data_IF_809578557798
#
_entry.id   IF_809578557798
#
_cell.length_a   1.000
_cell.length_b   1.000
_cell.length_c   1.000
_cell.angle_alpha   90.00
_cell.angle_beta   90.00
_cell.angle_gamma   90.00
#
_symmetry.space_group_name_H-M   'P 1'
#
loop_
_entity.id
_entity.type
_entity.pdbx_description
1 polymer ?
#
# COMPACT_ATOMS: atom_id res chain seq x y z
N UNK A 1 34.23 -4.81 21.40
CA UNK A 1 35.25 -4.77 20.52
C UNK A 1 35.89 -3.69 20.88
N UNK A 2 37.50 -4.32 21.75
CA UNK A 2 37.97 -3.10 22.00
C UNK A 2 38.44 -1.88 21.81
N UNK A 3 37.94 -1.00 21.51
CA UNK A 3 37.83 0.32 21.00
C UNK A 3 38.52 1.46 22.14
N UNK A 4 39.17 1.63 22.28
CA UNK A 4 40.15 2.96 23.40
C UNK A 4 38.92 4.00 22.95
N UNK A 5 38.22 4.35 24.10
CA UNK A 5 37.69 5.73 23.71
C UNK A 5 38.33 6.89 24.60
N UNK A 6 37.97 8.06 24.86
CA UNK A 6 38.53 9.05 25.63
C UNK A 6 37.00 9.27 26.61
N UNK A 7 37.31 9.67 27.99
CA UNK A 7 36.68 10.25 28.50
C UNK A 7 35.30 11.18 28.00
N UNK A 8 36.36 11.74 27.56
CA UNK A 8 35.22 13.35 26.87
C UNK A 8 34.22 12.78 25.59
N UNK A 9 34.83 11.82 25.01
CA UNK A 9 33.76 11.17 23.86
C UNK A 9 32.89 10.36 24.72
N UNK A 10 33.06 9.63 25.96
CA UNK A 10 31.77 9.23 26.71
C UNK A 10 31.04 10.25 27.32
N UNK A 11 31.73 11.36 27.57
CA UNK A 11 31.19 12.80 28.86
C UNK A 11 29.94 13.13 27.52
N UNK A 12 30.47 12.70 26.41
CA UNK A 12 29.78 13.38 25.15
C UNK A 12 28.58 12.74 24.60
N UNK A 13 28.48 11.56 25.08
CA UNK A 13 28.32 10.62 24.49
C UNK A 13 26.46 10.11 24.30
N UNK A 14 25.49 9.26 23.88
CA UNK A 14 24.55 8.75 24.85
C UNK A 14 24.08 8.35 25.84
N UNK A 15 24.95 7.85 26.81
CA UNK A 15 24.94 7.37 28.36
C UNK A 15 25.11 8.43 29.10
N UNK A 16 25.40 9.51 29.25
CA UNK A 16 25.33 10.60 30.03
C UNK A 16 24.65 11.95 29.15
N UNK A 17 23.20 12.18 30.24
CA UNK A 17 22.61 13.02 30.28
C UNK A 17 23.27 14.07 30.05
N UNK A 18 22.58 15.50 29.52
CA UNK A 18 23.19 16.42 29.44
C UNK A 18 23.27 17.59 30.45
N UNK A 19 22.35 17.37 31.14
CA UNK A 19 22.37 17.43 33.28
C UNK A 19 23.49 16.56 33.81
N UNK A 20 23.87 15.56 33.87
CA UNK A 20 24.82 15.07 34.49
C UNK A 20 26.18 15.13 33.57
N UNK A 21 26.32 15.61 32.42
CA UNK A 21 27.76 16.17 31.89
C UNK A 21 27.97 17.78 32.15
N UNK A 22 26.87 18.68 32.75
CA UNK A 22 27.27 19.72 33.18
C UNK A 22 27.16 19.70 34.61
N UNK A 23 26.94 18.91 35.45
CA UNK A 23 27.53 18.89 36.80
C UNK A 23 28.87 17.89 36.89
N UNK A 24 29.24 17.04 35.73
CA UNK A 24 30.14 16.49 35.65
C UNK A 24 31.63 17.17 35.75
N UNK A 25 31.62 18.17 34.47
CA UNK A 25 32.06 19.27 33.99
C UNK A 25 32.46 20.25 35.24
N UNK A 26 31.26 20.82 35.73
CA UNK A 26 31.13 22.03 36.93
C UNK A 26 32.34 21.25 38.30
N UNK A 27 31.83 20.12 38.78
CA UNK A 27 33.16 19.51 39.89
C UNK A 27 34.07 19.45 39.52
N UNK A 28 34.25 18.96 38.18
CA UNK A 28 36.07 18.49 37.77
C UNK A 28 36.36 20.19 38.07
N UNK A 29 36.15 21.03 37.10
CA UNK A 29 36.45 22.70 37.13
C UNK A 29 36.59 23.39 38.44
N UNK A 30 35.74 22.90 39.48
CA UNK A 30 35.91 23.27 41.26
C UNK A 30 36.28 22.71 41.98
N UNK A 31 37.21 21.17 41.05
CA UNK A 31 38.37 20.82 41.89
C UNK A 31 37.97 19.69 43.37
N UNK A 32 36.55 19.94 43.09
CA UNK A 32 35.92 18.53 43.50
C UNK A 32 36.23 17.16 43.37
N UNK A 33 36.73 16.72 41.91
CA UNK A 33 36.50 15.56 41.52
C UNK A 33 37.87 15.68 40.74
N UNK A 34 38.83 14.71 41.17
CA UNK A 34 40.40 14.70 40.39
C UNK A 34 39.85 13.55 38.82
N UNK A 35 40.70 13.90 38.04
CA UNK A 35 40.86 12.95 36.64
C UNK A 35 40.23 11.15 36.90
N UNK A 36 40.95 10.95 38.07
CA UNK A 36 40.89 9.41 38.33
C UNK A 36 39.51 9.08 38.89
N UNK A 37 38.96 10.16 39.71
CA UNK A 37 37.67 9.75 40.42
C UNK A 37 36.28 10.02 39.12
N UNK A 38 36.60 10.67 38.28
CA UNK A 38 35.60 11.26 37.07
C UNK A 38 35.80 10.33 36.28
N UNK A 39 36.81 9.18 35.78
CA UNK A 39 36.78 8.34 35.03
C UNK A 39 36.51 7.33 35.96
N UNK A 40 36.10 6.98 37.01
CA UNK A 40 35.59 5.84 37.73
C UNK A 40 34.05 6.06 37.61
N UNK A 41 33.75 7.34 38.16
CA UNK A 41 32.48 7.76 37.85
C UNK A 41 31.66 7.92 36.77
N UNK A 42 32.47 8.23 35.64
CA UNK A 42 31.98 7.95 34.38
C UNK A 42 31.77 6.36 33.82
N UNK A 43 32.65 5.53 34.07
CA UNK A 43 32.81 4.06 34.36
C UNK A 43 31.44 3.58 34.88
N UNK A 44 31.28 4.13 36.13
CA UNK A 44 30.02 3.40 36.76
C UNK A 44 28.63 3.69 36.21
N UNK A 45 28.68 5.05 35.78
CA UNK A 45 27.42 5.54 34.98
C UNK A 45 27.22 4.49 34.17
N UNK A 46 28.37 4.55 33.13
CA UNK A 46 28.20 3.39 31.65
C UNK A 46 27.95 2.44 32.11
N UNK A 47 28.61 1.93 33.06
CA UNK A 47 28.20 0.41 33.85
C UNK A 47 26.74 0.03 33.66
N UNK A 48 26.67 0.93 34.59
CA UNK A 48 24.74 1.05 35.19
C UNK A 48 23.55 1.82 33.78
N UNK A 49 23.81 2.37 33.01
CA UNK A 49 23.52 2.58 31.73
C UNK A 49 22.97 1.25 30.74
N UNK A 50 24.24 0.50 30.34
CA UNK A 50 24.86 -0.65 29.78
C UNK A 50 23.80 -1.59 30.20
N UNK A 51 24.35 -2.03 32.14
CA UNK A 51 23.33 -2.92 32.39
C UNK A 51 21.63 -2.58 32.79
N UNK A 52 21.32 -1.30 32.59
CA UNK A 52 20.14 -0.83 32.69
C UNK A 52 19.11 -1.41 31.16
N UNK A 53 20.16 -0.59 30.18
CA UNK A 53 19.86 -1.24 28.92
C UNK A 53 20.09 -3.09 28.62
N UNK A 54 20.73 -3.90 29.05
CA UNK A 54 20.44 -5.17 29.12
C UNK A 54 19.49 -5.95 30.03
N UNK A 55 19.16 -5.37 31.05
CA UNK A 55 17.83 -5.64 31.92
C UNK A 55 16.33 -4.96 31.60
N UNK A 56 16.61 -4.39 30.36
CA UNK A 56 15.19 -4.13 30.08
C UNK A 56 14.34 -5.21 29.66
N UNK A 57 13.85 -5.95 29.97
CA UNK A 57 12.96 -6.73 29.21
C UNK A 57 11.82 -6.47 28.06
N UNK A 58 11.94 -6.82 27.25
CA UNK A 58 11.69 -6.77 25.43
C UNK A 58 10.58 -7.05 25.60
N UNK A 59 10.28 -6.55 24.12
CA UNK A 59 8.18 -7.64 23.50
C UNK A 59 9.08 -7.52 22.00
N UNK A 60 8.56 -8.60 20.91
CA UNK A 60 8.69 -8.55 20.19
C UNK A 60 7.08 -7.70 19.59
N UNK A 61 7.71 -6.17 18.66
CA UNK A 61 6.79 -5.58 17.83
C UNK A 61 6.65 -5.57 16.53
N UNK A 62 5.99 -4.69 15.93
CA UNK A 62 6.34 -4.99 14.92
C UNK A 62 7.29 -4.70 13.58
N UNK A 63 8.25 -3.90 14.28
CA UNK A 63 9.28 -3.05 13.46
C UNK A 63 10.30 -3.47 14.38
N UNK A 64 10.54 -3.23 15.73
CA UNK A 64 11.41 -3.07 17.02
C UNK A 64 11.11 -3.08 17.77
N UNK A 65 11.90 -3.92 18.79
CA UNK A 65 11.39 -4.29 20.26
C UNK A 65 10.91 -3.74 21.14
N UNK A 66 9.75 -3.95 22.32
CA UNK A 66 8.92 -3.14 22.69
C UNK A 66 9.43 -2.77 24.03
N UNK A 67 9.92 -2.14 24.68
CA UNK A 67 10.39 -2.07 26.30
C UNK A 67 9.00 -2.63 26.79
N UNK A 68 9.10 -3.56 27.78
CA UNK A 68 7.67 -3.80 28.90
C UNK A 68 6.95 -2.08 29.58
N UNK A 69 8.21 -1.84 29.91
CA UNK A 69 7.47 0.35 29.92
C UNK A 69 6.91 0.49 29.34
N UNK A 70 7.04 0.28 28.07
CA UNK A 70 5.98 1.36 26.95
C UNK A 70 4.87 0.62 26.69
N UNK A 71 4.19 -1.10 27.33
CA UNK A 71 3.46 -1.42 27.27
C UNK A 71 2.45 -0.99 28.30
N UNK A 72 3.22 -0.81 29.54
CA UNK A 72 2.98 -0.21 30.77
C UNK A 72 2.54 1.61 31.12
N UNK A 73 3.17 1.84 30.32
CA UNK A 73 2.76 3.46 29.93
C UNK A 73 1.53 3.84 28.90
N UNK A 74 0.86 2.61 28.06
CA UNK A 74 0.00 2.32 27.13
C UNK A 74 -1.45 1.53 27.59
N UNK A 75 -1.07 1.20 28.74
CA UNK A 75 -2.23 0.60 29.73
C UNK A 75 -2.53 -0.47 28.97
N UNK A 76 -1.74 -1.63 28.47
CA UNK A 76 -1.51 -2.85 28.09
C UNK A 76 -1.42 -3.94 28.74
N UNK A 77 -1.02 -3.49 29.98
CA UNK A 77 -0.23 -4.48 30.75
C UNK A 77 -0.60 -3.37 32.21
N UNK A 78 -0.97 -3.94 33.56
CA UNK A 78 -0.93 -3.60 34.57
C UNK A 78 0.23 -3.83 35.39
N UNK A 79 0.41 -2.77 36.12
CA UNK A 79 1.77 -2.74 37.24
C UNK A 79 2.21 -3.89 37.52
N UNK A 80 1.02 -4.72 38.17
CA UNK A 80 1.62 -6.36 38.94
C UNK A 80 2.47 -6.97 38.04
N UNK A 81 1.55 -7.19 36.60
CA UNK A 81 2.72 -7.85 35.70
C UNK A 81 3.51 -7.07 35.38
N UNK A 82 3.67 -5.71 35.28
CA UNK A 82 5.34 -5.29 34.92
C UNK A 82 6.47 -5.92 35.99
N UNK A 83 5.56 -5.89 37.05
CA UNK A 83 6.56 -6.30 38.80
C UNK A 83 6.67 -7.53 38.57
N UNK A 84 6.02 -8.65 38.10
CA UNK A 84 6.22 -9.70 38.30
C UNK A 84 7.55 -10.30 36.79
N UNK A 85 7.51 -9.07 35.81
CA UNK A 85 8.37 -8.91 34.75
C UNK A 85 9.80 -8.76 35.41
N UNK A 86 9.85 -7.56 36.20
CA UNK A 86 11.50 -7.40 36.45
C UNK A 86 11.46 -8.09 37.88
N UNK A 87 10.89 -9.12 38.17
CA UNK A 87 11.36 -9.66 39.26
C UNK A 87 11.70 -11.42 38.61
N UNK A 88 11.30 -11.19 37.33
CA UNK A 88 11.63 -12.50 36.66
C UNK A 88 10.87 -13.77 36.97
N UNK A 89 9.54 -13.65 37.24
CA UNK A 89 8.38 -14.56 37.61
C UNK A 89 7.85 -14.85 36.90
N UNK A 90 7.62 -13.78 35.77
CA UNK A 90 7.27 -14.65 34.01
C UNK A 90 8.01 -13.83 33.38
N UNK A 91 7.90 -14.93 31.90
CA UNK A 91 8.59 -14.47 30.98
C UNK A 91 7.94 -13.44 30.09
N UNK A 92 8.46 -12.75 29.37
CA UNK A 92 8.09 -11.95 27.97
C UNK A 92 7.67 -12.87 27.37
N UNK A 93 7.59 -13.77 26.52
CA UNK A 93 6.99 -14.99 25.95
C UNK A 93 5.75 -15.65 26.46
N UNK A 94 5.94 -15.85 27.94
CA UNK A 94 4.39 -15.97 28.70
C UNK A 94 3.31 -15.27 28.17
N UNK A 95 3.52 -13.80 28.86
CA UNK A 95 2.87 -12.41 28.81
C UNK A 95 2.62 -12.16 27.14
N UNK A 96 3.65 -11.98 26.19
CA UNK A 96 3.15 -11.78 24.79
C UNK A 96 1.98 -12.78 24.32
N UNK A 97 1.84 -14.11 24.45
CA UNK A 97 0.89 -14.90 24.36
C UNK A 97 -0.37 -15.07 25.16
N UNK A 98 -0.41 -14.40 26.21
CA UNK A 98 -1.61 -13.83 26.24
C UNK A 98 -2.81 -12.20 25.66
N UNK A 99 -3.92 -13.26 25.15
CA UNK A 99 -4.67 -12.56 24.36
C UNK A 99 -4.55 -11.28 23.94
N UNK A 100 -4.67 -10.59 25.62
CA UNK A 100 -4.79 -9.37 25.60
C UNK A 100 -3.82 -8.15 25.26
N UNK A 101 -2.22 -8.97 25.15
CA UNK A 101 -0.98 -8.51 25.12
C UNK A 101 -0.45 -8.38 23.32
N UNK A 102 -1.36 -9.95 23.19
CA UNK A 102 -0.84 -10.40 21.70
C UNK A 102 -2.00 -9.50 20.39
N UNK A 103 -2.70 -9.23 20.97
CA UNK A 103 -3.52 -8.32 20.11
C UNK A 103 -2.57 -7.02 20.19
N UNK A 104 -2.26 -6.46 20.50
CA UNK A 104 -1.44 -4.89 20.70
C UNK A 104 -0.14 -5.23 20.00
N UNK A 105 0.58 -6.31 20.31
CA UNK A 105 1.78 -6.53 19.42
C UNK A 105 2.06 -6.52 18.20
N UNK A 106 0.94 -7.79 18.02
CA UNK A 106 0.86 -8.50 16.82
C UNK A 106 -0.09 -7.82 15.50
N UNK A 107 -1.57 -7.89 16.76
CA UNK A 107 -2.68 -7.38 15.93
C UNK A 107 -3.36 -8.54 16.11
N UNK A 108 -5.00 -8.65 15.71
CA UNK A 108 -5.68 -9.64 15.26
C UNK A 108 -6.14 -9.73 14.11
N UNK A 109 -7.06 -10.80 13.74
CA UNK A 109 -7.59 -11.14 12.44
C UNK A 109 -7.74 -9.77 11.74
N UNK A 110 -7.22 -10.30 10.69
CA UNK A 110 -6.30 -9.36 9.04
C UNK A 110 -6.91 -10.30 8.06
N UNK A 111 -7.11 -10.04 6.54
CA UNK A 111 -7.30 -10.22 5.54
C UNK A 111 -5.72 -11.06 5.01
N UNK A 112 -5.43 -12.22 5.61
CA UNK A 112 -4.25 -12.51 5.02
C UNK A 112 -4.71 -13.33 3.42
N UNK A 113 -5.19 -13.15 3.16
CA UNK A 113 -5.40 -13.92 1.09
C UNK A 113 -7.10 -14.48 1.18
N UNK A 114 -7.28 -14.80 0.31
CA UNK A 114 -8.33 -15.54 -0.95
C UNK A 114 -8.58 -16.88 -1.06
N UNK A 115 -9.36 -17.25 -0.61
CA UNK A 115 -10.32 -18.86 -0.52
C UNK A 115 -11.09 -19.19 -1.74
N UNK A 116 -10.28 -19.82 -2.93
CA UNK A 116 -11.60 -20.01 -3.88
C UNK A 116 -12.73 -21.27 -3.34
N UNK A 117 -14.07 -21.12 -3.33
CA UNK A 117 -15.19 -21.43 -2.90
C UNK A 117 -15.31 -22.72 -4.03
N UNK A 118 -15.00 -22.48 -5.18
CA UNK A 118 -15.18 -23.34 -5.97
C UNK A 118 -14.23 -24.77 -6.06
N UNK A 119 -12.09 -24.30 -5.69
CA UNK A 119 -11.68 -25.28 -5.12
C UNK A 119 -10.97 -25.59 -3.78
N UNK A 120 -11.98 -24.80 -3.12
CA UNK A 120 -10.85 -24.18 -1.57
C UNK A 120 -9.12 -24.12 -1.78
N UNK A 121 -8.92 -23.84 -2.96
CA UNK A 121 -7.67 -23.09 -3.37
C UNK A 121 -7.05 -21.65 -2.53
N UNK A 122 -6.61 -21.57 -1.76
CA UNK A 122 -5.82 -20.41 -1.09
C UNK A 122 -4.65 -19.62 -1.94
N UNK A 123 -4.86 -18.39 -2.30
CA UNK A 123 -4.49 -17.49 -3.10
C UNK A 123 -4.15 -16.56 -2.11
N UNK A 124 -3.00 -16.29 -2.65
CA UNK A 124 -2.18 -14.23 -2.18
C UNK A 124 -3.05 -13.52 -3.10
N UNK A 125 -3.35 -12.37 -2.19
CA UNK A 125 -4.12 -11.11 -2.89
C UNK A 125 -3.46 -10.76 -4.13
N UNK A 126 -2.19 -11.04 -4.22
CA UNK A 126 -1.55 -10.51 -5.19
C UNK A 126 -1.79 -11.51 -6.27
N UNK A 127 -1.74 -13.00 -6.09
CA UNK A 127 -1.88 -14.07 -6.88
C UNK A 127 -3.65 -13.80 -7.85
N UNK A 128 -4.50 -13.61 -6.90
CA UNK A 128 -5.53 -13.37 -7.24
C UNK A 128 -6.14 -12.23 -8.16
N UNK A 129 -5.21 -10.79 -8.06
CA UNK A 129 -5.46 -10.14 -8.71
C UNK A 129 -4.77 -10.51 -10.59
N UNK A 130 -3.75 -11.05 -10.30
CA UNK A 130 -3.05 -12.02 -11.45
C UNK A 130 -4.01 -12.15 -12.31
N UNK A 131 -4.56 -13.39 -11.47
CA UNK A 131 -6.16 -14.65 -11.78
C UNK A 131 -6.79 -14.06 -11.76
N UNK A 132 -7.35 -12.62 -12.09
CA UNK A 132 -8.53 -11.81 -13.01
C UNK A 132 -9.68 -12.64 -11.60
N UNK A 133 -9.19 -13.41 -10.55
CA UNK A 133 -10.57 -13.15 -9.40
C UNK A 133 -10.81 -12.15 -8.63
N UNK A 134 -10.01 -11.01 -8.85
CA UNK A 134 -9.89 -9.80 -7.60
C UNK A 134 -9.84 -8.45 -8.28
N UNK A 135 -10.46 -7.42 -8.68
CA UNK A 135 -10.57 -6.20 -9.65
C UNK A 135 -8.92 -5.80 -9.07
N UNK A 136 -8.01 -4.72 -9.94
CA UNK A 136 -6.71 -4.54 -9.03
C UNK A 136 -6.97 -3.66 -8.54
N UNK A 137 -8.22 -2.58 -8.39
CA UNK A 137 -8.63 -1.60 -7.50
C UNK A 137 -8.45 -1.96 -6.06
N UNK A 138 -9.72 -3.19 -6.12
CA UNK A 138 -9.35 -4.16 -4.32
C UNK A 138 -8.77 -4.44 -4.08
N UNK A 139 -8.10 -5.12 -5.04
CA UNK A 139 -6.23 -5.87 -4.48
C UNK A 139 -5.41 -5.11 -3.94
N UNK A 140 -5.64 -3.89 -4.68
CA UNK A 140 -4.46 -2.53 -4.36
C UNK A 140 -4.70 -2.61 -2.73
N UNK A 141 -6.04 -1.60 -2.87
CA UNK A 141 -6.43 -1.60 -1.20
C UNK A 141 -6.37 -2.26 -0.13
N UNK A 142 -6.44 -3.75 -0.11
CA UNK A 142 -6.34 -4.47 0.36
C UNK A 142 -4.83 -5.23 0.60
N UNK A 143 -3.91 -5.08 -0.20
CA UNK A 143 -2.49 -4.85 -0.19
C UNK A 143 -1.77 -3.59 0.80
N UNK A 144 -2.59 -2.61 0.46
CA UNK A 144 -1.97 -1.73 0.94
C UNK A 144 -2.64 -1.65 2.36
N UNK A 145 -3.91 -1.85 3.16
CA UNK A 145 -4.25 -2.38 4.45
C UNK A 145 -3.47 -3.42 4.68
N UNK A 146 -2.72 -4.43 4.36
CA UNK A 146 -1.73 -5.64 5.19
C UNK A 146 -0.27 -4.86 5.38
N UNK A 147 -0.36 -4.17 4.34
CA UNK A 147 1.40 -3.24 4.69
C UNK A 147 1.21 -2.22 5.78
N UNK A 148 0.11 -1.85 5.85
CA UNK A 148 -0.29 -0.57 6.66
C UNK A 148 -0.95 -1.44 8.67
N UNK A 149 -1.16 -2.18 8.54
CA UNK A 149 -1.38 -3.19 9.36
C UNK A 149 -0.09 -4.04 9.87
N UNK A 150 0.74 -4.25 9.20
CA UNK A 150 2.28 -4.86 9.59
C UNK A 150 3.35 -5.07 8.57
N UNK A 151 2.45 -6.23 7.46
CA UNK A 151 2.99 -7.52 7.38
C UNK A 151 2.63 -7.80 6.06
N UNK A 152 3.22 -7.27 4.65
CA UNK A 152 2.56 -8.52 3.56
C UNK A 152 2.90 -9.79 3.74
N UNK A 153 1.72 -10.57 3.87
CA UNK A 153 1.59 -12.27 4.21
C UNK A 153 1.46 -13.31 2.95
N UNK A 154 2.18 -13.93 2.71
CA UNK A 154 2.03 -15.27 1.78
C UNK A 154 1.91 -16.33 2.99
N UNK A 155 0.12 -16.29 2.41
CA UNK A 155 -0.25 -17.95 2.93
C UNK A 155 -0.07 -19.38 2.24
N UNK A 156 0.56 -19.09 1.10
CA UNK A 156 1.30 -20.24 0.63
C UNK A 156 2.49 -20.83 1.69
N UNK A 157 2.89 -19.91 2.43
CA UNK A 157 4.29 -20.27 3.07
C UNK A 157 4.21 -19.56 4.63
N UNK A 158 3.15 -19.09 5.09
CA UNK A 158 2.83 -18.61 5.90
C UNK A 158 4.08 -17.74 6.73
N UNK A 159 4.52 -16.66 5.26
CA UNK A 159 5.81 -15.73 5.96
C UNK A 159 4.91 -14.61 5.84
N UNK A 160 5.66 -13.70 6.70
CA UNK A 160 5.56 -12.56 6.65
C UNK A 160 6.78 -11.67 5.87
N UNK A 161 6.17 -10.50 5.84
CA UNK A 161 7.73 -9.45 5.17
C UNK A 161 7.22 -8.00 4.67
N UNK A 162 8.08 -7.62 5.18
CA UNK A 162 7.67 -6.13 4.57
C UNK A 162 8.13 -5.82 3.69
N UNK A 163 7.67 -4.69 3.23
CA UNK A 163 7.34 -4.68 1.73
C UNK A 163 8.63 -5.08 0.75
N UNK A 164 9.52 -4.02 0.90
CA UNK A 164 11.12 -4.83 0.18
C UNK A 164 11.44 -6.48 0.22
N UNK A 165 11.40 -6.84 1.06
CA UNK A 165 11.38 -8.04 0.96
C UNK A 165 10.04 -8.95 0.45
N UNK A 166 8.91 -8.68 0.61
CA UNK A 166 7.71 -9.15 -0.23
C UNK A 166 8.22 -8.85 -1.86
N UNK A 167 8.86 -7.91 -2.63
CA UNK A 167 8.99 -7.68 -3.70
C UNK A 167 10.10 -8.69 -4.50
N UNK A 168 11.11 -8.73 -3.58
CA UNK A 168 12.09 -9.73 -3.66
C UNK A 168 12.47 -10.98 -3.57
N UNK A 169 10.92 -11.59 -2.74
CA UNK A 169 10.39 -12.95 -2.81
C UNK A 169 9.49 -12.95 -3.44
N UNK A 170 8.86 -12.38 -4.83
CA UNK A 170 8.17 -12.57 -5.47
C UNK A 170 6.43 -12.58 -5.00
N UNK A 171 6.37 -12.25 -3.72
CA UNK A 171 5.16 -12.19 -3.04
C UNK A 171 3.93 -10.86 -3.80
N UNK A 172 4.58 -9.72 -3.83
CA UNK A 172 4.60 -8.65 -4.50
C UNK A 172 5.02 -8.72 -5.71
N UNK A 173 4.10 -7.70 -6.82
CA UNK A 173 5.00 -7.22 -8.03
C UNK A 173 5.83 -5.55 -7.82
N UNK A 174 6.85 -5.66 -8.41
CA UNK A 174 7.54 -4.35 -8.70
C UNK A 174 6.40 -2.98 -8.59
N UNK A 175 5.79 -3.40 -9.69
CA UNK A 175 4.54 -2.05 -10.18
C UNK A 175 4.06 -1.54 -8.93
N UNK A 176 4.01 -2.26 -7.45
CA UNK A 176 3.06 -1.86 -6.38
C UNK A 176 4.10 -1.20 -5.23
N UNK A 177 5.15 -1.37 -5.72
CA UNK A 177 6.38 -1.79 -4.37
C UNK A 177 6.21 0.16 -3.90
N UNK A 178 6.17 1.02 -4.87
CA UNK A 178 5.98 2.43 -4.05
C UNK A 178 4.53 2.93 -3.42
N UNK A 179 4.06 2.30 -4.10
CA UNK A 179 1.97 2.45 -3.26
C UNK A 179 2.14 1.69 -2.20
N UNK A 180 2.98 0.49 -1.90
CA UNK A 180 2.58 0.04 -0.50
C UNK A 180 3.91 -0.10 0.52
N UNK A 181 5.42 0.96 0.20
CA UNK A 181 6.18 1.64 0.53
C UNK A 181 5.05 2.83 1.45
N UNK A 182 4.28 3.25 0.81
CA UNK A 182 3.86 4.82 1.22
C UNK A 182 2.69 3.90 2.19
N UNK A 183 1.88 3.01 2.43
CA UNK A 183 0.89 2.28 3.31
C UNK A 183 1.61 1.93 3.92
N UNK A 184 3.15 1.18 4.17
CA UNK A 184 3.85 0.68 5.45
C UNK A 184 4.46 2.24 5.99
N UNK A 185 4.59 2.76 5.15
CA UNK A 185 5.02 4.36 6.86
C UNK A 185 4.41 4.36 7.60
N UNK A 186 2.82 4.14 7.60
CA UNK A 186 1.55 4.00 8.60
C UNK A 186 2.59 2.92 9.26
N UNK A 187 3.17 2.47 9.54
CA UNK A 187 3.38 1.42 10.43
C UNK A 187 5.22 1.83 11.13
N UNK A 188 6.39 2.30 10.29
CA UNK A 188 7.81 2.89 10.28
C UNK A 188 7.25 4.22 10.85
N UNK A 189 6.29 4.69 10.61
CA UNK A 189 5.80 6.05 10.70
C UNK A 189 5.89 7.37 9.85
N UNK A 190 5.73 8.92 9.35
CA UNK A 190 5.93 9.61 8.69
C UNK A 190 6.80 10.70 9.08
N UNK A 191 8.00 10.90 8.35
CA UNK A 191 9.09 11.83 8.74
C UNK A 191 8.29 13.40 8.35
N UNK A 192 8.54 14.08 9.79
CA UNK A 192 7.73 15.59 9.59
C UNK A 192 8.90 16.08 9.09
N UNK A 193 8.59 17.12 7.91
CA UNK A 193 10.05 17.76 7.05
C UNK A 193 10.33 19.48 8.18
N UNK A 194 9.26 19.49 8.96
CA UNK A 194 9.99 20.13 10.17
C UNK A 194 10.89 20.30 11.66
N UNK A 195 10.73 19.19 11.89
CA UNK A 195 10.91 18.23 13.16
C UNK A 195 11.81 17.34 13.24
N UNK A 196 12.14 17.20 11.88
CA UNK A 196 12.79 15.56 11.43
C UNK A 196 12.69 14.24 12.25
N UNK A 197 11.38 14.42 13.27
CA UNK A 197 10.70 13.54 13.94
C UNK A 197 9.88 12.25 12.97
N UNK A 198 9.82 11.14 13.56
CA UNK A 198 8.56 9.93 13.39
C UNK A 198 7.07 10.40 13.95
N UNK A 199 6.36 11.37 12.57
CA UNK A 199 4.98 10.88 13.50
C UNK A 199 4.10 9.88 12.59
N UNK A 200 2.82 9.90 13.29
CA UNK A 200 1.50 8.57 13.25
C UNK A 200 0.76 9.03 11.49
N UNK A 201 0.31 8.24 11.14
CA UNK A 201 -1.02 8.48 9.87
C UNK A 201 -1.45 9.47 10.14
N UNK A 202 -2.17 9.79 11.31
CA UNK A 202 -3.08 10.60 12.20
C UNK A 202 -2.34 11.91 11.67
N UNK A 203 -1.49 12.09 12.60
CA UNK A 203 -0.80 13.23 12.68
C UNK A 203 -0.40 13.96 11.23
N UNK A 204 0.15 12.81 10.32
CA UNK A 204 0.55 13.43 8.90
C UNK A 204 -0.63 13.61 8.26
N UNK A 205 -1.72 13.09 8.45
CA UNK A 205 -2.92 13.53 7.76
C UNK A 205 -3.41 14.85 8.40
N UNK A 206 -3.57 14.80 9.49
CA UNK A 206 -3.98 16.49 10.30
C UNK A 206 -2.86 17.40 9.39
N UNK A 207 -1.67 16.87 9.43
CA UNK A 207 -0.43 18.16 8.72
C UNK A 207 -0.83 18.37 7.09
N UNK A 208 -1.35 17.86 6.80
CA UNK A 208 -1.77 17.93 5.48
C UNK A 208 -0.44 17.30 4.44
N UNK A 209 -0.15 16.04 5.35
CA UNK A 209 1.41 14.98 4.22
C UNK A 209 0.61 14.54 3.37
N UNK A 210 -0.43 13.60 4.20
CA UNK A 210 -1.17 12.65 3.78
C UNK A 210 -2.41 13.00 3.31
N UNK A 211 -2.94 12.81 2.00
CA UNK A 211 -4.78 12.71 1.65
C UNK A 211 -5.29 11.83 2.46
N UNK A 212 -6.24 12.66 3.13
CA UNK A 212 -7.75 11.69 3.89
C UNK A 212 -8.10 10.47 2.97
N UNK A 213 -7.84 10.99 1.64
CA UNK A 213 -8.92 9.37 0.83
C UNK A 213 -7.94 8.60 1.34
N UNK A 214 -6.46 8.73 1.18
CA UNK A 214 -5.65 7.01 1.46
C UNK A 214 -5.51 6.92 3.00
N UNK A 215 -5.17 8.09 3.90
CA UNK A 215 -4.75 7.55 5.31
C UNK A 215 -6.13 7.13 5.99
N UNK A 216 -7.30 7.56 5.86
CA UNK A 216 -8.78 7.04 6.21
C UNK A 216 -9.20 5.61 6.16
N UNK A 217 -8.59 4.62 4.96
CA UNK A 217 -8.76 3.39 5.05
C UNK A 217 -7.65 2.67 5.68
N UNK A 218 -6.57 2.88 5.91
CA UNK A 218 -5.27 2.84 6.32
C UNK A 218 -5.17 2.59 8.03
N UNK A 219 -6.32 4.02 8.30
CA UNK A 219 -6.18 4.10 9.98
C UNK A 219 -7.77 2.81 10.43
N UNK A 220 -8.87 2.66 9.72
CA UNK A 220 -9.53 2.16 9.63
C UNK A 220 -9.29 0.71 9.94
N UNK A 221 -8.67 0.01 8.66
CA UNK A 221 -7.89 -1.41 8.75
C UNK A 221 -6.94 -1.11 10.12
N UNK A 222 -5.95 -0.27 11.02
CA UNK A 222 -5.71 -0.61 11.86
C UNK A 222 -6.34 -0.76 13.28
N UNK A 223 -7.04 0.08 13.11
CA UNK A 223 -8.52 0.14 14.35
C UNK A 223 -9.01 -1.29 14.44
N UNK A 224 -9.62 -1.52 13.19
CA UNK A 224 -10.08 -3.54 13.20
C UNK A 224 -9.40 -4.53 13.58
N UNK A 225 -8.20 -3.86 13.37
CA UNK A 225 -7.01 -5.62 13.28
C UNK A 225 -6.05 -5.09 14.89
N UNK A 226 -6.67 -4.70 15.79
CA UNK A 226 -6.43 -4.50 17.43
C UNK A 226 -6.24 -3.00 17.49
N UNK A 227 -6.09 -2.27 17.01
CA UNK A 227 -6.05 -0.48 17.58
C UNK A 227 -4.79 -0.04 16.61
N UNK A 228 -4.52 1.27 16.76
CA UNK A 228 -3.88 2.64 16.09
C UNK A 228 -2.42 2.09 16.26
N UNK A 229 -1.79 1.90 15.38
CA UNK A 229 0.11 1.59 15.65
C UNK A 229 0.65 3.30 16.06
N UNK A 230 1.30 2.96 16.84
CA UNK A 230 2.46 3.74 17.24
C UNK A 230 3.74 3.76 16.54
N UNK A 231 4.20 4.25 15.24
CA UNK A 231 5.35 4.07 14.92
C UNK A 231 6.64 4.25 15.89
N UNK A 232 6.62 5.48 16.70
CA UNK A 232 7.75 5.04 17.31
C UNK A 232 8.23 4.25 18.80
N UNK A 233 6.51 3.19 19.12
CA UNK A 233 6.56 2.10 19.98
C UNK A 233 6.61 0.84 19.26
N UNK A 234 6.52 1.09 18.40
CA UNK A 234 6.59 0.01 17.33
C UNK A 234 5.40 -0.76 17.29
N UNK A 235 4.43 -0.73 18.20
CA UNK A 235 2.83 -1.54 18.70
C UNK A 235 2.00 -0.92 18.57
N UNK A 236 0.30 -1.52 18.33
CA UNK A 236 -0.87 -1.13 18.77
C UNK A 236 -1.30 -0.61 19.92
N UNK A 237 -2.00 0.33 20.26
CA UNK A 237 -2.11 0.99 21.14
C UNK A 237 -3.68 1.17 21.78
N UNK A 238 -4.37 0.66 22.73
CA UNK A 238 -5.91 1.33 22.84
C UNK A 238 -5.71 2.51 22.67
N UNK A 239 -7.66 2.68 22.60
CA UNK A 239 -8.23 3.72 21.85
C UNK A 239 -8.12 4.97 22.64
N UNK A 240 -8.02 4.83 23.67
CA UNK A 240 -8.53 5.82 24.81
C UNK A 240 -6.88 6.22 24.87
N UNK A 241 -5.73 5.75 25.28
CA UNK A 241 -4.37 6.23 24.85
C UNK A 241 -3.71 6.82 23.29
N UNK A 242 -4.96 6.23 22.71
CA UNK A 242 -4.35 6.87 21.21
C UNK A 242 -5.22 8.16 21.15
N UNK A 243 -6.21 8.35 22.08
CA UNK A 243 -6.63 9.80 21.67
C UNK A 243 -6.28 10.65 22.92
N UNK A 244 -5.50 10.40 23.68
CA UNK A 244 -4.53 10.98 24.74
C UNK A 244 -3.55 11.21 24.25
N UNK A 245 -3.07 10.17 22.95
CA UNK A 245 -1.52 10.97 22.48
C UNK A 245 -1.61 11.64 21.06
N UNK A 246 -2.96 11.79 21.19
CA UNK A 246 -3.27 12.54 20.06
C UNK A 246 -2.91 12.26 18.52
N UNK A 247 -2.96 10.96 18.69
CA UNK A 247 -2.57 9.67 17.51
C UNK A 247 -4.07 9.22 16.75
N UNK A 248 -4.90 9.90 17.72
CA UNK A 248 -6.16 9.40 16.76
C UNK A 248 -7.49 10.51 17.69
N UNK A 249 -8.25 10.80 16.47
CA UNK A 249 -9.17 12.44 17.17
C UNK A 249 -10.56 11.28 18.05
N UNK A 250 -11.66 12.08 19.16
CA UNK A 250 -12.14 11.33 19.66
C UNK A 250 -13.36 11.37 18.25
N UNK A 251 -13.89 12.14 17.52
CA UNK A 251 -14.54 12.05 16.07
C UNK A 251 -14.40 11.11 14.83
N UNK A 252 -13.34 10.82 14.90
CA UNK A 252 -12.93 9.73 14.25
C UNK A 252 -12.66 8.44 14.68
N UNK A 253 -12.87 8.48 16.24
CA UNK A 253 -12.85 6.96 16.95
C UNK A 253 -14.31 6.54 16.99
N UNK A 254 -15.19 7.68 16.60
CA UNK A 254 -16.65 7.51 17.01
C UNK A 254 -17.42 7.10 15.25
N UNK A 255 -16.88 7.45 14.68
CA UNK A 255 -16.76 7.30 13.06
C UNK A 255 -16.65 6.18 12.81
N UNK A 256 -16.04 5.29 13.32
CA UNK A 256 -14.91 4.18 13.38
C UNK A 256 -15.73 2.95 13.90
N UNK A 257 -16.20 3.17 15.09
CA UNK A 257 -17.11 2.38 15.92
C UNK A 257 -18.77 2.43 15.40
N UNK A 258 -19.11 3.53 14.67
CA UNK A 258 -20.23 3.46 13.98
C UNK A 258 -20.54 3.49 12.62
N UNK A 259 -19.47 2.59 11.89
CA UNK A 259 -19.54 2.13 10.49
C UNK A 259 -19.79 3.64 9.73
N UNK A 260 -20.44 4.37 9.96
CA UNK A 260 -20.51 5.76 9.31
C UNK A 260 -20.32 5.76 7.45
N UNK A 261 -21.30 5.98 6.42
CA UNK A 261 -20.60 5.84 4.70
C UNK A 261 -19.70 6.75 4.88
N UNK A 262 -18.91 8.04 5.34
CA UNK A 262 -17.76 8.77 5.12
C UNK A 262 -16.51 7.30 4.96
N UNK A 263 -16.40 6.38 5.58
CA UNK A 263 -15.53 5.30 5.84
C UNK A 263 -15.39 4.31 5.33
N UNK A 264 -16.31 4.03 4.61
CA UNK A 264 -16.82 2.66 3.62
C UNK A 264 -15.59 3.11 2.51
N UNK A 265 -14.35 3.04 2.65
CA UNK A 265 -13.30 2.69 1.75
C UNK A 265 -13.34 1.56 0.51
N UNK A 266 -13.57 0.26 1.24
CA UNK A 266 -13.63 -0.92 0.44
C UNK A 266 -14.77 -1.11 0.01
N UNK A 267 -14.01 -2.09 -1.23
CA UNK A 267 -15.05 -2.48 -2.01
C UNK A 267 -15.37 -4.11 -1.98
N UNK A 268 -16.80 -4.81 -1.44
CA UNK A 268 -16.80 -5.86 -1.66
C UNK A 268 -16.49 -6.50 -3.13
N UNK A 269 -15.88 -7.43 -3.68
CA UNK A 269 -15.25 -7.92 -4.52
C UNK A 269 -16.56 -9.03 -4.69
N UNK A 270 -17.79 -9.75 -3.78
CA UNK A 270 -18.53 -10.02 -4.10
C UNK A 270 -20.13 -8.98 -5.11
N UNK A 271 -20.30 -7.88 -3.84
CA UNK A 271 -21.60 -7.21 -4.51
C UNK A 271 -21.23 -6.23 -5.11
N UNK A 272 -19.50 -5.45 -4.85
CA UNK A 272 -19.16 -4.56 -5.49
C UNK A 272 -19.80 -3.19 -5.17
N UNK A 273 -20.32 -3.26 -3.55
CA UNK A 273 -20.71 -2.43 -2.68
C UNK A 273 -19.55 -1.86 -2.06
N UNK A 274 -19.61 -0.45 -1.37
CA UNK A 274 -18.82 0.24 -0.86
C UNK A 274 -19.49 -0.15 0.65
N UNK A 275 -17.94 -1.23 1.52
CA UNK A 275 -18.10 -1.20 2.79
C UNK A 275 -16.71 -1.00 3.72
N UNK A 276 -17.16 -1.39 4.79
CA UNK A 276 -15.27 -1.06 6.28
C UNK A 276 -15.09 -2.51 5.56
N UNK A 277 -13.40 -1.89 6.02
CA UNK A 277 -12.62 -3.08 6.58
C UNK A 277 -13.26 -3.82 7.39
N UNK A 278 -13.47 -3.59 8.65
CA UNK A 278 -14.40 -4.40 9.87
C UNK A 278 -15.22 -5.24 8.91
N UNK A 279 -16.13 -4.94 8.47
CA UNK A 279 -17.09 -5.45 7.54
C UNK A 279 -16.62 -6.64 6.65
N UNK A 280 -15.57 -6.59 5.98
CA UNK A 280 -14.98 -7.17 5.29
C UNK A 280 -14.66 -8.81 6.14
N UNK A 281 -13.44 -8.10 6.81
CA UNK A 281 -12.91 -9.34 8.33
C UNK A 281 -13.93 -10.02 8.68
N UNK A 282 -15.08 -9.54 9.08
CA UNK A 282 -16.07 -10.08 9.55
C UNK A 282 -16.75 -11.18 8.42
N UNK A 283 -16.38 -11.10 7.47
CA UNK A 283 -16.95 -12.02 6.42
C UNK A 283 -15.71 -13.49 5.77
N UNK A 284 -15.15 -13.01 6.76
CA UNK A 284 -13.31 -13.87 6.36
C UNK A 284 -13.52 -14.87 7.21
N UNK A 285 -13.24 -16.36 6.85
CA UNK A 285 -12.96 -17.91 7.28
C UNK A 285 -11.45 -18.15 7.75
N UNK A 286 -10.85 -17.57 8.82
CA UNK A 286 -9.78 -18.32 9.63
C UNK A 286 -9.45 -20.20 9.21
N UNK A 287 -8.29 -20.08 8.94
CA UNK A 287 -8.17 -21.20 8.51
C UNK A 287 -7.30 -22.15 9.96
N UNK A 288 -7.89 -23.03 10.12
CA UNK A 288 -7.33 -24.15 11.07
C UNK A 288 -6.07 -24.50 11.35
N UNK A 289 -5.51 -24.47 10.14
CA UNK A 289 -3.54 -24.89 9.95
C UNK A 289 -2.88 -23.90 10.14
N UNK A 290 -3.04 -22.70 9.56
CA UNK A 290 -2.50 -21.29 9.39
C UNK A 290 -2.42 -20.67 10.33
N UNK A 291 -3.91 -20.96 10.78
CA UNK A 291 -4.36 -19.66 11.46
C UNK A 291 -4.39 -18.19 11.34
N UNK A 292 -4.48 -18.30 9.82
CA UNK A 292 -4.47 -16.74 8.81
C UNK A 292 -6.30 -16.66 8.32
N UNK A 293 -6.75 -15.80 8.08
CA UNK A 293 -7.90 -15.30 7.50
C UNK A 293 -8.18 -15.20 6.18
N UNK A 294 -8.60 -15.80 5.59
CA UNK A 294 -8.98 -15.94 4.03
C UNK A 294 -10.46 -15.15 3.49
N UNK A 295 -11.05 -14.15 2.36
CA UNK A 295 -11.92 -14.34 2.34
C UNK A 295 -12.31 -14.81 0.88
N UNK A 296 -13.31 -15.49 1.30
CA UNK A 296 -13.97 -16.51 0.11
C UNK A 296 -14.64 -15.92 -0.72
N UNK A 297 -14.18 -16.22 -2.28
CA UNK A 297 -14.42 -16.05 -3.55
C UNK A 297 -14.90 -17.05 -4.18
N UNK A 298 -16.22 -16.33 -4.88
CA UNK A 298 -16.33 -17.22 -6.58
C UNK A 298 -15.50 -16.70 -7.93
N UNK A 299 -15.02 -18.05 -8.57
CA UNK A 299 -14.04 -17.69 -9.78
C UNK A 299 -15.28 -16.68 -10.29
N UNK A 300 -16.29 -16.50 -10.59
CA UNK A 300 -17.47 -15.87 -11.27
C UNK A 300 -17.94 -14.27 -10.99
N UNK A 301 -17.35 -14.09 -10.11
CA UNK A 301 -17.45 -12.36 -9.59
C UNK A 301 -16.22 -11.47 -10.25
N UNK A 302 -15.83 -11.59 -11.38
CA UNK A 302 -14.82 -10.18 -11.73
C UNK A 302 -16.37 -9.93 -12.69
N UNK A 303 -17.41 -9.07 -12.51
CA UNK A 303 -17.62 -8.21 -13.37
C UNK A 303 -16.24 -7.89 -14.20
N UNK A 304 -16.07 -8.37 -15.30
CA UNK A 304 -15.57 -8.15 -16.31
C UNK A 304 -15.69 -6.54 -16.54
N UNK A 305 -14.89 -5.76 -16.54
CA UNK A 305 -14.62 -4.47 -16.84
C UNK A 305 -15.44 -4.35 -18.84
N UNK A 306 -16.88 -4.47 -18.66
CA UNK A 306 -17.73 -4.63 -19.46
C UNK A 306 -17.22 -3.54 -20.60
N UNK A 307 -16.09 -3.77 -20.96
CA UNK A 307 -15.65 -4.14 -23.01
C UNK A 307 -17.32 -3.75 -23.21
N UNK A 308 -17.85 -2.48 -23.03
CA UNK A 308 -19.14 -2.73 -23.67
C UNK A 308 -18.74 -2.99 -25.05
N UNK A 309 -18.49 -4.45 -25.46
CA UNK A 309 -18.80 -4.93 -26.49
C UNK A 309 -20.24 -4.98 -26.71
N UNK A 310 -20.46 -3.51 -27.47
CA UNK A 310 -21.95 -3.07 -28.18
C UNK A 310 -21.30 -3.84 -29.44
N UNK A 311 -21.99 -5.31 -29.52
CA UNK A 311 -22.82 -6.07 -30.21
C UNK A 311 -23.61 -4.67 -31.15
N UNK A 312 -23.23 -4.20 -31.90
CA UNK A 312 -23.87 -3.76 -32.61
C UNK A 312 -24.16 -4.50 -33.81
N UNK A 313 -26.18 -4.78 -33.62
CA UNK A 313 -26.28 -4.86 -35.23
C UNK A 313 -26.58 -4.34 -36.37
N UNK A 314 -26.47 -4.57 -37.51
CA UNK A 314 -25.67 -4.02 -38.65
C UNK A 314 -26.76 -2.97 -38.97
N UNK A 315 -28.04 -2.95 -38.55
CA UNK A 315 -28.86 -2.02 -39.06
C UNK A 315 -28.22 -0.87 -37.91
N UNK A 316 -28.22 -0.83 -36.45
CA UNK A 316 -27.83 0.06 -35.39
C UNK A 316 -25.92 0.48 -36.21
N UNK A 317 -25.14 -0.45 -36.28
CA UNK A 317 -23.85 0.05 -36.81
C UNK A 317 -23.82 0.75 -37.92
N UNK A 318 -24.85 0.83 -38.74
CA UNK A 318 -25.30 1.64 -40.02
C UNK A 318 -25.76 3.05 -39.70
N UNK A 319 -26.55 2.84 -38.78
CA UNK A 319 -27.49 4.32 -38.46
C UNK A 319 -26.07 5.37 -37.38
N UNK A 320 -25.49 4.91 -36.51
CA UNK A 320 -24.40 5.33 -35.93
C UNK A 320 -23.32 6.24 -37.19
N UNK A 321 -22.80 4.90 -38.02
CA UNK A 321 -21.89 5.04 -39.24
C UNK A 321 -21.81 5.93 -40.04
N UNK A 322 -23.21 6.21 -40.27
CA UNK A 322 -23.96 7.49 -40.94
C UNK A 322 -24.09 8.66 -40.49
N UNK A 323 -24.34 8.77 -39.47
CA UNK A 323 -24.45 9.87 -38.32
C UNK A 323 -23.02 10.60 -38.48
N UNK A 324 -22.28 9.80 -38.30
CA UNK A 324 -20.53 10.13 -37.77
C UNK A 324 -20.21 10.77 -39.31
N UNK A 325 -19.31 12.01 -39.46
CA UNK A 325 -19.18 12.58 -40.52
C UNK A 325 -17.92 12.80 -40.32
N UNK A 326 -16.64 12.30 -41.17
CA UNK A 326 -15.25 12.75 -41.41
C UNK A 326 -14.93 13.75 -42.17
N UNK A 327 -14.07 14.52 -41.24
CA UNK A 327 -13.83 16.31 -42.17
C UNK A 327 -11.93 15.90 -42.30
N UNK A 328 -11.93 15.71 -43.23
CA UNK A 328 -10.52 15.56 -44.22
C UNK A 328 -9.45 16.47 -44.47
N UNK A 329 -8.68 16.86 -43.37
CA UNK A 329 -7.80 17.53 -43.31
C UNK A 329 -6.72 17.67 -45.09
N UNK A 330 -6.90 19.11 -45.45
CA UNK A 330 -6.23 19.19 -46.66
C UNK A 330 -7.02 19.11 -48.11
N UNK A 331 -8.17 18.61 -48.27
CA UNK A 331 -8.59 18.74 -49.44
C UNK A 331 -10.41 19.45 -49.64
N UNK A 332 -9.93 19.59 -50.66
CA UNK A 332 -11.35 20.72 -50.86
C UNK A 332 -12.84 19.49 -51.01
N UNK A 333 -12.80 18.75 -50.99
CA UNK A 333 -13.51 17.85 -50.76
C UNK A 333 -14.68 18.15 -49.44
N UNK A 334 -16.26 17.34 -49.99
CA UNK A 334 -17.08 17.49 -49.10
C UNK A 334 -17.14 16.75 -47.89
N UNK A 335 -17.18 17.23 -46.69
CA UNK A 335 -17.47 16.32 -45.43
C UNK A 335 -18.19 14.86 -45.92
N UNK A 336 -17.64 13.76 -45.57
CA UNK A 336 -18.40 12.54 -45.94
C UNK A 336 -18.22 12.14 -44.58
N UNK A 337 -19.64 10.89 -44.54
CA UNK A 337 -19.89 10.13 -43.51
C UNK A 337 -18.54 9.03 -43.23
N UNK A 338 -18.76 7.91 -42.25
CA UNK A 338 -18.04 7.11 -42.10
C UNK A 338 -18.04 5.62 -42.61
N UNK A 339 -19.89 5.72 -43.32
CA UNK A 339 -20.47 5.15 -43.96
C UNK A 339 -20.63 5.64 -45.55
N UNK A 340 -20.76 6.69 -45.67
CA UNK A 340 -20.34 6.51 -46.97
C UNK A 340 -18.55 6.20 -47.64
N UNK A 341 -17.29 6.63 -46.74
CA UNK A 341 -16.30 6.20 -47.08
C UNK A 341 -15.97 4.92 -47.18
N UNK A 342 -16.85 3.88 -45.95
CA UNK A 342 -16.70 2.65 -46.13
C UNK A 342 -17.42 2.55 -47.60
N UNK A 343 -18.55 2.53 -48.27
CA UNK A 343 -18.91 2.19 -49.45
C UNK A 343 -18.22 3.04 -50.91
N UNK A 344 -17.50 3.91 -50.25
CA UNK A 344 -17.34 4.64 -51.29
C UNK A 344 -15.96 3.80 -52.17
N UNK A 345 -14.88 4.32 -53.31
CA UNK A 345 -13.84 3.27 -54.00
C UNK A 345 -12.32 3.99 -53.04
N UNK A 346 -12.30 4.88 -52.11
CA UNK A 346 -11.58 5.46 -51.24
C UNK A 346 -10.44 4.42 -50.15
N UNK A 347 -10.99 3.58 -49.65
CA UNK A 347 -10.02 2.06 -49.22
C UNK A 347 -10.46 0.83 -49.95
N UNK A 348 -9.13 -0.11 -49.48
CA UNK A 348 -9.09 -1.61 -50.36
C UNK A 348 -10.58 -2.21 -49.82
N UNK A 349 -10.74 -3.36 -50.51
CA UNK A 349 -12.11 -3.75 -50.35
C UNK A 349 -11.69 -4.91 -48.56
N UNK A 350 -10.56 -5.07 -48.52
CA UNK A 350 -10.30 -6.06 -47.81
C UNK A 350 -10.30 -4.93 -46.42
N UNK A 351 -9.90 -3.87 -46.30
CA UNK A 351 -9.56 -3.04 -45.27
C UNK A 351 -11.10 -2.75 -44.54
N UNK A 352 -11.97 -2.33 -45.57
CA UNK A 352 -12.97 -1.73 -45.07
C UNK A 352 -13.95 -2.75 -44.25
N UNK A 353 -14.07 -4.23 -44.81
CA UNK A 353 -14.83 -5.44 -44.28
C UNK A 353 -14.52 -5.79 -42.83
N UNK A 354 -12.62 -5.66 -42.74
CA UNK A 354 -12.02 -5.69 -41.16
C UNK A 354 -12.58 -4.74 -40.58
N UNK A 355 -12.64 -3.17 -40.52
CA UNK A 355 -12.40 -2.26 -40.06
C UNK A 355 -14.61 -2.13 -39.30
N UNK A 356 -15.31 -2.61 -40.39
CA UNK A 356 -16.84 -2.92 -40.41
C UNK A 356 -17.20 -4.07 -39.25
N UNK A 357 -16.13 -5.14 -39.00
CA UNK A 357 -16.52 -6.00 -38.31
C UNK A 357 -15.36 -5.89 -37.38
N UNK A 358 -14.42 -5.32 -36.55
CA UNK A 358 -14.14 -4.65 -35.91
C UNK A 358 -15.08 -3.90 -35.01
N UNK A 359 -14.82 -2.69 -35.69
CA UNK A 359 -16.29 -2.16 -35.20
C UNK A 359 -17.75 -2.80 -34.16
N UNK A 360 -18.38 -3.97 -35.21
CA UNK A 360 -19.43 -4.50 -35.13
C UNK A 360 -18.96 -5.40 -33.75
N UNK A 361 -17.91 -5.84 -33.75
CA UNK A 361 -17.45 -6.64 -32.95
C UNK A 361 -16.90 -5.70 -31.08
N UNK A 362 -17.28 -4.42 -31.33
CA UNK A 362 -16.89 -3.49 -30.34
C UNK A 362 -15.64 -3.23 -30.14
N UNK A 363 -14.16 -3.76 -30.90
CA UNK A 363 -13.01 -4.51 -30.52
C UNK A 363 -12.39 -2.67 -30.99
N UNK A 364 -13.16 -1.70 -32.08
CA UNK A 364 -12.78 -0.54 -32.29
C UNK A 364 -13.52 0.78 -32.39
N UNK A 365 -13.48 1.66 -31.53
CA UNK A 365 -14.29 2.92 -31.55
C UNK A 365 -14.36 3.35 -32.45
N UNK A 366 -15.91 4.67 -33.01
CA UNK A 366 -15.95 5.37 -33.71
C UNK A 366 -14.89 6.45 -33.99
N UNK A 367 -14.07 6.99 -33.03
CA UNK A 367 -13.17 8.10 -33.17
C UNK A 367 -12.11 6.88 -33.48
N UNK A 368 -11.73 5.78 -33.01
CA UNK A 368 -10.65 5.19 -33.56
C UNK A 368 -10.90 4.85 -34.81
N UNK A 369 -11.71 4.61 -35.40
CA UNK A 369 -11.92 4.06 -36.61
C UNK A 369 -11.93 5.09 -38.01
N UNK A 370 -12.55 6.42 -37.09
CA UNK A 370 -11.73 7.59 -38.36
C UNK A 370 -10.15 8.15 -38.47
N UNK A 371 -9.41 7.82 -37.77
CA UNK A 371 -7.91 7.58 -37.84
C UNK A 371 -7.44 6.42 -38.06
N UNK A 372 -8.02 5.61 -38.43
CA UNK A 372 -7.35 4.50 -39.07
C UNK A 372 -7.65 4.58 -40.33
N UNK A 373 -9.04 5.23 -40.77
CA UNK A 373 -9.52 5.53 -42.36
C UNK A 373 -8.22 6.98 -42.67
N UNK A 374 -7.88 7.92 -41.94
CA UNK A 374 -7.13 8.66 -42.50
C UNK A 374 -5.27 8.09 -42.62
N UNK A 375 -5.24 7.57 -41.71
CA UNK A 375 -3.92 6.40 -41.48
C UNK A 375 -4.00 5.79 -43.12
N UNK A 376 -4.97 4.92 -43.61
CA UNK A 376 -4.95 4.37 -44.35
C UNK A 376 -5.10 5.29 -46.05
N UNK A 377 -5.66 6.34 -45.92
CA UNK A 377 -5.35 7.36 -46.99
C UNK A 377 -3.92 7.93 -47.44
N UNK A 378 -3.68 8.18 -46.34
CA UNK A 378 -2.15 9.08 -46.57
C UNK A 378 -1.23 8.20 -46.48
N UNK A 379 -1.36 6.61 -46.64
CA UNK A 379 -0.40 5.99 -46.76
C UNK A 379 -0.50 5.51 -48.06
N UNK A 380 -2.09 6.03 -48.68
CA UNK A 380 -2.23 5.53 -50.13
C UNK A 380 -1.74 6.30 -50.85
N UNK A 381 -1.87 7.57 -50.39
CA UNK A 381 -0.81 8.87 -51.20
C UNK A 381 0.59 9.05 -51.22
N UNK A 382 1.45 8.43 -50.25
CA UNK A 382 2.61 8.12 -50.17
C UNK A 382 2.69 6.84 -51.30
N UNK A 383 2.45 5.81 -51.21
CA UNK A 383 2.67 4.92 -52.26
C UNK A 383 2.47 5.24 -53.64
N UNK A 384 1.07 6.05 -53.83
CA UNK A 384 0.92 6.72 -55.10
C UNK A 384 2.24 7.83 -55.41
N UNK A 385 2.30 9.24 -54.62
CA UNK A 385 3.51 9.33 -54.67
C UNK A 385 5.25 9.06 -54.86
N UNK A 386 5.04 7.98 -54.23
CA UNK A 386 6.38 6.95 -54.35
C UNK A 386 6.61 6.31 -56.19
N UNK A 387 5.72 5.53 -56.44
CA UNK A 387 4.79 4.84 -57.84
C UNK A 387 5.07 6.20 -58.95
N UNK A 388 4.59 7.45 -58.96
CA UNK A 388 5.18 8.37 -60.09
C UNK A 388 6.13 8.53 -59.86
N UNK A 389 7.11 8.95 -58.60
CA UNK A 389 8.61 9.05 -58.62
C UNK A 389 9.51 7.80 -59.21
N UNK A 390 8.75 6.86 -59.72
CA UNK A 390 9.81 5.11 -59.79
C UNK A 390 9.25 5.42 -61.23
N UNK A 391 7.94 5.95 -62.05
CA UNK A 391 7.54 5.85 -63.63
C UNK A 391 8.50 6.69 -64.27
N UNK A 392 8.88 8.27 -63.55
CA UNK A 392 9.73 8.81 -64.05
C UNK A 392 10.83 8.83 -64.42
N UNK A 393 11.49 7.43 -63.36
CA UNK A 393 12.99 7.29 -63.70
C UNK A 393 12.66 6.14 -64.66
N UNK A 394 12.01 5.41 -64.93
CA UNK A 394 12.19 4.39 -66.07
C UNK A 394 11.86 5.34 -67.16
N UNK A 395 11.46 6.34 -67.47
CA UNK A 395 10.91 7.89 -68.52
C UNK A 395 12.13 7.77 -68.65
N UNK A 396 12.86 8.52 -68.03
CA UNK A 396 14.41 9.53 -68.18
C UNK A 396 15.61 8.38 -68.80
N UNK A 397 15.11 6.78 -68.97
CA UNK A 397 16.54 5.81 -68.94
C UNK A 397 16.33 5.30 -70.62
N UNK A 398 14.74 5.46 -70.95
CA UNK A 398 14.20 5.64 -72.64
C UNK A 398 14.24 6.69 -73.36
N UNK A 399 15.45 7.97 -73.61
CA UNK A 399 15.26 9.27 -74.58
C UNK A 399 16.51 8.88 -74.82
#
# INVERSE_FOLDING_TARGET
KGRKVTIWEIINSEYITEEQRIELIRQYQLGHVTIEELIKIVITMVDEKADTAEKEICFEGLRALVPAKSLLDSKIIDTDTFDQLQKGSKTPQEVSKTDKVQRYLQGTDRIDGITMTDSNEKLSIYQAMKDTVLQQNTGLALLEAQAATGFLVDPVRNLKFSVDNAVKNGVVGPELHEKLLSAEKSVTGYKDPYTGNSISLFQAMSKDLVHSDHAIPLLEAQFSTGGIIDPVSSHRIPNDVAIQRGLLSQQMSQAFCDHSDKIKSFTNPKTNERVTYHQLVGKCVRDPTSGLCFLPLSKAECPALAKKCYQYTEEQAQTDLAETQIDFPQTTEKPMTIWEVLNSNMLPEAERSRLLEQYRLGKITKERMVIIILEIREQQEILKSQQIMTCDIIGRKVS
#
